data_IF_879603417200
#
_entry.id   IF_879603417200
#
_cell.length_a   1.000
_cell.length_b   1.000
_cell.length_c   1.000
_cell.angle_alpha   90.00
_cell.angle_beta   90.00
_cell.angle_gamma   90.00
#
_symmetry.space_group_name_H-M   'P 1'
#
loop_
_entity.id
_entity.type
_entity.pdbx_description
1 polymer ?
#
# COMPACT_ATOMS: atom_id res chain seq x y z
N UNK A 1 -27.00 34.19 -14.39
CA UNK A 1 -26.18 34.95 -16.08
C UNK A 1 -25.43 36.07 -15.52
N UNK A 2 -25.56 36.24 -14.35
CA UNK A 2 -24.83 38.02 -13.66
C UNK A 2 -22.93 37.77 -13.79
N UNK A 3 -22.52 36.14 -13.67
CA UNK A 3 -21.01 35.43 -14.28
C UNK A 3 -20.16 35.88 -15.54
N UNK A 4 -20.78 35.64 -16.38
CA UNK A 4 -20.62 35.56 -17.78
C UNK A 4 -19.95 37.23 -18.13
N UNK A 5 -20.73 38.31 -17.62
CA UNK A 5 -19.97 39.35 -18.07
C UNK A 5 -19.27 40.20 -17.52
N UNK A 6 -18.93 39.53 -16.15
CA UNK A 6 -17.59 40.35 -15.67
C UNK A 6 -16.20 39.57 -15.79
N UNK A 7 -16.85 38.66 -16.83
CA UNK A 7 -15.68 37.88 -17.35
C UNK A 7 -14.81 38.83 -18.69
N UNK A 8 -16.01 39.12 -19.43
CA UNK A 8 -15.88 39.63 -20.60
C UNK A 8 -14.99 40.95 -20.19
N UNK A 9 -15.57 41.89 -19.40
CA UNK A 9 -14.80 43.21 -19.01
C UNK A 9 -13.58 43.18 -18.36
N UNK A 10 -13.01 42.07 -17.72
CA UNK A 10 -11.97 42.16 -17.46
C UNK A 10 -11.02 41.15 -18.65
N UNK A 11 -11.37 40.61 -19.61
CA UNK A 11 -10.20 40.52 -20.74
C UNK A 11 -10.43 41.38 -21.43
N UNK A 12 -11.08 42.83 -21.50
CA UNK A 12 -10.72 43.51 -22.63
C UNK A 12 -9.90 44.49 -21.59
N UNK A 13 -10.07 44.91 -19.87
CA UNK A 13 -9.27 45.04 -19.46
C UNK A 13 -7.82 45.26 -19.64
N UNK A 14 -7.69 43.79 -19.97
CA UNK A 14 -6.35 42.41 -19.68
C UNK A 14 -5.48 43.07 -21.00
N UNK A 15 -6.75 43.29 -22.11
CA UNK A 15 -5.77 43.65 -23.54
C UNK A 15 -5.53 44.90 -23.27
N UNK A 16 -6.23 45.90 -22.69
CA UNK A 16 -5.79 46.87 -22.97
C UNK A 16 -4.47 47.41 -22.20
N UNK A 17 -4.16 46.78 -21.62
CA UNK A 17 -3.22 46.77 -20.26
C UNK A 17 -1.58 46.38 -21.37
N UNK A 18 -2.17 44.85 -22.13
CA UNK A 18 -1.34 44.63 -23.10
C UNK A 18 -0.83 45.43 -24.16
N UNK A 19 -1.61 46.01 -24.93
CA UNK A 19 -1.43 47.36 -25.98
C UNK A 19 -0.76 48.91 -25.46
N UNK A 20 -0.64 48.67 -24.16
CA UNK A 20 0.13 50.18 -23.65
C UNK A 20 1.51 49.22 -23.33
N UNK A 21 2.02 48.34 -23.14
CA UNK A 21 3.12 48.15 -23.12
C UNK A 21 3.30 47.60 -24.20
N UNK A 22 2.79 47.11 -25.35
CA UNK A 22 3.40 47.13 -27.18
C UNK A 22 4.71 48.52 -27.04
N UNK A 23 3.95 49.80 -26.99
CA UNK A 23 4.45 51.03 -27.33
C UNK A 23 5.62 50.98 -26.66
N UNK A 24 5.62 50.85 -25.33
CA UNK A 24 7.46 50.90 -24.58
C UNK A 24 7.83 50.32 -25.31
N UNK A 25 7.68 49.07 -25.51
CA UNK A 25 9.21 48.02 -25.62
C UNK A 25 9.96 48.96 -27.54
N UNK A 26 9.19 49.77 -28.19
CA UNK A 26 9.17 50.45 -29.31
C UNK A 26 10.66 51.05 -29.36
N UNK A 27 10.59 52.00 -28.14
CA UNK A 27 11.59 53.35 -28.29
C UNK A 27 12.63 52.60 -27.17
N UNK A 28 13.04 51.48 -26.83
CA UNK A 28 14.00 50.92 -25.98
C UNK A 28 15.33 50.76 -27.03
N UNK A 29 16.23 51.49 -26.66
CA UNK A 29 17.49 51.59 -27.71
C UNK A 29 17.41 49.90 -28.22
N UNK A 30 18.24 49.38 -29.63
CA UNK A 30 18.51 48.25 -29.84
C UNK A 30 19.31 47.01 -28.44
N UNK A 31 20.35 48.00 -28.06
CA UNK A 31 21.41 47.61 -26.67
C UNK A 31 20.55 47.21 -25.79
N UNK A 32 19.35 47.55 -25.41
CA UNK A 32 18.55 47.28 -23.97
C UNK A 32 17.86 46.52 -24.50
N UNK A 33 17.12 46.27 -25.52
CA UNK A 33 16.73 45.02 -25.94
C UNK A 33 16.97 43.57 -25.89
N UNK A 34 18.23 43.65 -26.37
CA UNK A 34 19.78 42.59 -26.42
C UNK A 34 19.71 42.23 -24.96
N UNK A 35 20.68 43.51 -24.04
CA UNK A 35 20.44 43.24 -22.42
C UNK A 35 19.17 42.21 -21.75
N UNK A 36 18.36 42.61 -22.58
CA UNK A 36 16.71 42.20 -21.53
C UNK A 36 16.65 40.62 -22.05
N UNK A 37 16.93 40.67 -23.35
CA UNK A 37 16.47 39.45 -23.84
C UNK A 37 18.18 38.36 -23.50
N UNK A 38 19.02 38.76 -23.21
CA UNK A 38 20.35 37.70 -21.94
C UNK A 38 20.04 38.00 -21.31
N UNK A 39 19.50 38.83 -20.34
CA UNK A 39 18.85 38.56 -18.96
C UNK A 39 17.69 37.79 -19.00
N UNK A 40 16.55 37.10 -19.30
CA UNK A 40 15.73 36.50 -19.72
C UNK A 40 16.41 35.02 -20.03
N UNK A 41 16.98 34.84 -20.62
CA UNK A 41 18.09 33.38 -21.52
C UNK A 41 18.87 32.75 -20.55
N UNK A 42 19.54 34.05 -19.06
CA UNK A 42 20.35 33.54 -18.47
C UNK A 42 19.24 33.35 -17.17
N UNK A 43 17.73 33.52 -16.82
CA UNK A 43 16.64 33.36 -15.91
C UNK A 43 16.03 32.28 -16.63
N UNK A 44 16.06 31.87 -17.56
CA UNK A 44 15.32 30.64 -18.14
C UNK A 44 16.32 29.59 -18.04
N UNK A 45 17.70 29.70 -18.53
CA UNK A 45 18.38 29.06 -17.67
C UNK A 45 18.62 28.17 -16.32
N UNK A 46 18.16 28.93 -15.33
CA UNK A 46 18.02 29.49 -13.98
C UNK A 46 16.84 28.39 -13.75
N UNK A 47 16.08 28.18 -14.41
CA UNK A 47 14.86 27.46 -13.76
C UNK A 47 15.03 25.82 -14.29
N UNK A 48 15.43 25.66 -15.13
CA UNK A 48 15.78 24.50 -15.88
C UNK A 48 16.93 23.74 -14.93
N UNK A 49 17.71 24.23 -14.11
CA UNK A 49 18.96 23.37 -13.25
C UNK A 49 18.21 23.78 -11.86
N UNK A 50 17.07 24.72 -11.54
CA UNK A 50 16.34 23.98 -10.06
C UNK A 50 15.03 23.25 -10.16
N UNK A 51 15.70 22.21 -11.13
CA UNK A 51 14.89 20.79 -10.53
C UNK A 51 15.24 20.32 -9.58
N UNK A 52 14.09 19.81 -8.40
CA UNK A 52 14.15 19.80 -7.27
C UNK A 52 14.77 18.36 -7.65
N UNK A 53 15.80 17.82 -7.21
CA UNK A 53 16.19 16.05 -7.58
C UNK A 53 15.12 15.74 -5.97
N UNK A 54 14.08 15.20 -6.82
CA UNK A 54 13.23 14.15 -5.86
C UNK A 54 14.03 13.16 -5.32
N UNK A 55 13.84 13.38 -3.84
CA UNK A 55 14.24 12.50 -3.01
C UNK A 55 14.55 11.17 -3.04
N UNK A 56 14.03 10.81 -4.40
CA UNK A 56 13.28 9.18 -4.76
C UNK A 56 14.55 8.88 -6.02
N UNK A 57 15.46 9.31 -6.18
CA UNK A 57 16.31 8.65 -7.33
C UNK A 57 18.00 8.61 -6.60
N UNK A 58 18.70 8.60 -5.41
CA UNK A 58 20.05 7.98 -4.97
C UNK A 58 19.24 6.59 -4.76
N UNK A 59 19.27 6.23 -5.62
CA UNK A 59 19.51 4.30 -5.46
C UNK A 59 21.11 4.22 -5.30
N UNK A 60 21.50 4.42 -3.69
CA UNK A 60 22.67 3.99 -3.51
C UNK A 60 22.37 2.34 -3.88
N UNK A 61 23.36 2.27 -4.91
CA UNK A 61 23.17 0.26 -5.28
C UNK A 61 24.52 -0.09 -3.98
N UNK A 62 23.00 -0.18 -2.81
CA UNK A 62 23.24 -1.44 -2.02
C UNK A 62 23.30 -2.41 -2.49
N UNK A 63 24.05 -3.17 -3.23
CA UNK A 63 23.64 -4.49 -2.77
C UNK A 63 23.83 -5.02 -1.84
N UNK A 64 22.41 -4.92 -0.95
CA UNK A 64 21.98 -5.78 -0.09
C UNK A 64 22.13 -7.20 -0.59
N UNK A 65 23.92 -7.58 0.30
CA UNK A 65 23.90 -8.69 0.04
C UNK A 65 22.77 -9.14 0.94
N UNK A 66 21.88 -9.98 0.45
CA UNK A 66 20.19 -10.43 1.12
C UNK A 66 20.72 -11.62 1.99
N UNK A 67 21.14 -10.90 3.32
CA UNK A 67 21.84 -12.60 3.93
C UNK A 67 20.07 -12.15 4.86
N UNK A 68 19.90 -13.82 4.08
CA UNK A 68 18.62 -14.64 4.99
C UNK A 68 18.92 -14.49 6.37
N UNK A 69 19.86 -14.52 6.92
CA UNK A 69 20.35 -14.63 8.09
C UNK A 69 19.51 -13.74 9.10
N UNK A 70 19.61 -12.53 8.50
CA UNK A 70 19.88 -11.08 9.11
C UNK A 70 17.89 -11.12 9.19
N UNK A 71 16.98 -11.86 8.43
CA UNK A 71 15.41 -11.55 8.71
C UNK A 71 14.83 -12.36 9.59
N UNK A 72 15.89 -13.86 9.73
CA UNK A 72 15.40 -14.79 10.76
C UNK A 72 15.46 -15.09 11.83
N UNK A 73 15.25 -14.36 12.79
CA UNK A 73 15.62 -14.55 14.21
C UNK A 73 16.26 -15.71 14.80
N UNK A 74 16.89 -15.72 15.99
CA UNK A 74 18.01 -17.13 16.28
C UNK A 74 16.52 -17.73 17.04
N UNK A 75 16.38 -19.20 16.68
CA UNK A 75 15.90 -20.15 17.24
C UNK A 75 14.40 -20.46 16.36
N UNK A 76 14.27 -19.10 15.16
CA UNK A 76 13.41 -19.54 14.11
C UNK A 76 13.52 -20.12 12.95
N UNK A 77 12.90 -21.14 12.04
CA UNK A 77 12.81 -21.23 10.83
C UNK A 77 12.04 -20.68 10.08
N UNK A 78 12.07 -20.93 8.60
CA UNK A 78 11.29 -20.56 7.63
C UNK A 78 10.98 -21.80 7.08
N UNK A 79 9.63 -21.93 7.03
CA UNK A 79 9.32 -23.17 6.28
C UNK A 79 8.22 -22.51 4.88
N UNK A 80 8.97 -22.99 3.85
CA UNK A 80 7.77 -23.02 2.94
C UNK A 80 6.66 -24.35 2.85
N UNK A 81 5.35 -23.81 2.68
CA UNK A 81 4.40 -24.19 2.98
C UNK A 81 3.46 -23.72 1.30
N UNK A 82 2.61 -25.13 1.23
CA UNK A 82 1.58 -25.15 0.20
C UNK A 82 0.18 -24.86 1.17
N UNK A 83 -0.45 -24.17 0.44
CA UNK A 83 -1.69 -23.95 0.71
C UNK A 83 -2.98 -23.69 -0.11
N UNK A 84 -4.12 -24.63 0.28
CA UNK A 84 -5.14 -24.76 -0.60
C UNK A 84 -5.88 -23.45 -1.09
N UNK A 85 -5.70 -22.27 0.13
CA UNK A 85 -6.55 -21.13 -0.01
C UNK A 85 -5.57 -20.15 -0.12
N UNK A 86 -4.37 -20.46 -1.15
CA UNK A 86 -3.72 -19.52 -1.10
C UNK A 86 -4.14 -18.46 -1.90
N UNK A 87 -4.65 -18.46 -3.07
CA UNK A 87 -5.62 -17.32 -3.66
C UNK A 87 -6.49 -16.22 -3.45
N UNK A 88 -6.93 -16.95 -2.14
CA UNK A 88 -7.91 -16.30 -0.92
C UNK A 88 -7.37 -15.22 -0.25
N UNK A 89 -5.96 -15.86 -0.15
CA UNK A 89 -4.70 -14.96 0.84
C UNK A 89 -4.34 -14.44 -0.14
N UNK A 90 -4.52 -13.80 -1.23
CA UNK A 90 -3.53 -12.85 -1.99
C UNK A 90 -4.13 -11.72 -2.42
N UNK A 91 -5.28 -11.32 -2.02
CA UNK A 91 -6.13 -10.02 -1.47
C UNK A 91 -5.88 -10.04 -0.43
N UNK A 92 -5.87 -10.36 1.05
CA UNK A 92 -6.18 -10.26 2.11
C UNK A 92 -4.69 -10.05 3.18
N UNK A 93 -3.51 -10.80 2.32
CA UNK A 93 -2.48 -10.13 3.01
C UNK A 93 -1.56 -9.70 2.32
N UNK A 94 -0.47 -9.04 3.08
CA UNK A 94 0.49 -7.98 2.03
C UNK A 94 1.52 -8.79 1.73
N UNK A 95 2.79 -7.87 2.86
CA UNK A 95 4.40 -8.85 3.20
C UNK A 95 3.80 -10.31 3.91
N UNK A 96 3.34 -10.01 4.80
CA UNK A 96 3.34 -10.89 6.12
C UNK A 96 1.64 -10.60 6.58
N UNK A 97 1.73 -11.77 7.26
CA UNK A 97 0.42 -11.54 8.33
C UNK A 97 0.69 -12.37 9.28
N UNK A 98 -0.35 -12.60 10.34
CA UNK A 98 -0.78 -13.87 11.02
C UNK A 98 -2.11 -14.76 10.68
N UNK A 99 -1.08 -16.08 11.26
CA UNK A 99 -2.88 -17.18 10.67
C UNK A 99 -2.66 -18.41 11.61
N UNK A 100 -3.38 -18.88 11.48
CA UNK A 100 -3.51 -20.09 12.24
C UNK A 100 -3.72 -21.37 10.79
N UNK A 101 -2.86 -22.45 11.25
CA UNK A 101 -2.87 -23.57 9.90
C UNK A 101 -3.82 -24.60 10.30
N UNK A 102 -4.46 -25.07 9.61
CA UNK A 102 -5.32 -26.22 9.40
C UNK A 102 -4.66 -27.50 8.79
N UNK A 103 -4.89 -29.01 8.98
CA UNK A 103 -4.62 -29.69 7.88
C UNK A 103 -6.10 -29.54 7.03
N UNK A 104 -5.77 -29.94 5.74
CA UNK A 104 -6.47 -30.29 4.73
C UNK A 104 -7.87 -31.15 5.00
N UNK A 105 -7.11 -32.29 5.45
CA UNK A 105 -8.43 -33.39 5.68
C UNK A 105 -9.72 -32.78 6.81
N UNK A 106 -10.71 -32.58 6.15
CA UNK A 106 -11.93 -31.87 6.66
C UNK A 106 -12.70 -33.04 7.47
N UNK A 107 -11.84 -32.89 9.24
CA UNK A 107 -12.39 -33.05 9.99
C UNK A 107 -13.11 -32.08 10.89
N UNK A 108 -14.32 -32.53 11.28
CA UNK A 108 -15.43 -31.35 11.73
C UNK A 108 -15.15 -30.70 13.58
N UNK A 109 -13.97 -31.16 13.98
CA UNK A 109 -13.49 -30.52 14.99
C UNK A 109 -11.82 -30.46 15.41
N UNK A 110 -11.04 -30.69 13.90
CA UNK A 110 -9.80 -30.28 14.40
C UNK A 110 -9.25 -28.88 14.93
N UNK A 111 -8.26 -29.32 15.39
CA UNK A 111 -7.70 -27.84 16.50
C UNK A 111 -6.56 -27.51 15.30
N UNK A 112 -6.07 -26.26 15.66
CA UNK A 112 -5.51 -25.80 14.56
C UNK A 112 -3.94 -27.10 15.03
N UNK A 113 -3.01 -26.75 13.35
CA UNK A 113 -1.71 -27.59 14.15
C UNK A 113 -0.59 -26.46 14.75
N UNK A 114 -0.90 -25.38 14.21
CA UNK A 114 -0.08 -24.26 14.81
C UNK A 114 -0.92 -23.32 14.45
N UNK A 115 -1.25 -22.28 15.68
CA UNK A 115 -1.69 -20.97 16.00
C UNK A 115 -0.99 -19.99 15.94
N UNK A 116 -1.51 -18.85 15.63
CA UNK A 116 -0.52 -17.52 16.24
C UNK A 116 0.71 -17.35 15.47
N UNK A 117 0.57 -17.97 14.04
CA UNK A 117 1.81 -18.16 13.54
C UNK A 117 2.21 -17.44 12.13
N UNK A 118 3.21 -16.31 12.44
CA UNK A 118 3.69 -15.36 10.96
C UNK A 118 3.78 -16.21 9.75
N UNK A 119 3.05 -15.78 8.75
CA UNK A 119 3.10 -16.36 7.51
C UNK A 119 3.79 -15.07 6.35
N UNK A 120 4.31 -15.40 5.51
CA UNK A 120 5.41 -14.64 5.20
C UNK A 120 5.00 -15.10 3.50
N UNK A 121 4.57 -13.88 2.63
CA UNK A 121 4.53 -14.09 0.80
C UNK A 121 6.30 -14.19 0.44
N UNK A 122 6.40 -14.97 -0.29
CA UNK A 122 7.79 -14.50 -1.47
C UNK A 122 7.93 -13.42 -2.27
N UNK A 123 9.12 -12.78 -2.32
CA UNK A 123 9.24 -11.12 -2.56
C UNK A 123 9.14 -11.69 -4.26
N UNK A 124 9.51 -12.69 -4.87
CA UNK A 124 9.53 -13.32 -6.47
C UNK A 124 8.11 -14.14 -6.70
N UNK A 125 7.59 -14.39 -5.25
CA UNK A 125 6.55 -15.20 -6.35
C UNK A 125 5.27 -14.93 -5.11
N UNK A 126 4.03 -14.49 -5.36
CA UNK A 126 3.35 -13.74 -4.57
C UNK A 126 2.27 -15.09 -4.31
N UNK A 127 2.20 -16.32 -4.74
CA UNK A 127 1.41 -17.69 -4.89
C UNK A 127 2.31 -18.42 -3.65
N UNK A 128 3.42 -18.04 -3.87
CA UNK A 128 4.47 -18.50 -2.72
C UNK A 128 4.55 -18.03 -1.26
N UNK A 129 4.40 -18.91 -0.31
CA UNK A 129 4.28 -18.61 1.50
C UNK A 129 5.42 -19.15 1.91
N UNK A 130 5.86 -19.02 3.16
CA UNK A 130 6.65 -19.73 4.13
C UNK A 130 5.55 -18.81 5.75
N UNK A 131 6.04 -20.17 6.28
CA UNK A 131 5.65 -19.66 7.81
C UNK A 131 7.39 -19.22 8.85
N UNK A 132 6.89 -18.38 9.17
CA UNK A 132 8.22 -18.51 10.22
C UNK A 132 7.83 -19.47 11.83
N UNK A 133 8.40 -20.09 12.05
CA UNK A 133 8.22 -21.36 13.19
C UNK A 133 9.36 -21.43 14.47
N UNK A 134 8.95 -21.36 15.22
CA UNK A 134 10.22 -22.03 16.29
C UNK A 134 10.63 -23.36 15.91
N UNK A 135 11.81 -23.29 15.90
CA UNK A 135 12.58 -24.59 15.55
C UNK A 135 12.20 -25.52 16.19
N UNK A 136 11.74 -25.61 17.59
CA UNK A 136 10.84 -26.66 18.43
C UNK A 136 8.87 -27.17 17.70
N UNK A 137 9.14 -26.16 17.22
CA UNK A 137 7.60 -26.82 16.70
C UNK A 137 8.01 -26.74 15.34
N UNK A 138 8.63 -26.84 14.37
CA UNK A 138 9.04 -27.51 12.82
C UNK A 138 8.62 -28.38 12.34
N UNK A 139 8.89 -29.53 13.40
CA UNK A 139 8.64 -31.13 12.90
C UNK A 139 7.28 -31.34 13.09
N UNK A 140 5.87 -30.42 13.57
CA UNK A 140 4.47 -30.57 13.71
C UNK A 140 4.18 -29.77 12.23
N UNK A 141 5.35 -28.96 11.48
CA UNK A 141 4.56 -28.06 10.35
C UNK A 141 4.58 -29.65 9.15
N UNK A 142 6.39 -30.13 9.50
CA UNK A 142 6.65 -30.87 8.07
C UNK A 142 6.33 -32.38 8.43
N UNK A 143 5.91 -33.15 9.30
CA UNK A 143 4.94 -34.09 9.37
C UNK A 143 3.41 -34.07 8.49
N UNK A 144 2.76 -33.13 7.99
CA UNK A 144 2.44 -32.77 7.50
C UNK A 144 2.74 -32.55 5.50
N UNK A 145 2.42 -33.37 4.87
CA UNK A 145 2.63 -33.97 3.77
C UNK A 145 1.56 -33.03 2.84
N UNK A 146 0.60 -32.91 3.42
CA UNK A 146 -0.95 -32.41 2.65
C UNK A 146 -1.00 -30.72 2.86
N UNK A 147 -1.16 -30.36 1.43
CA UNK A 147 -1.45 -28.85 1.52
C UNK A 147 -1.97 -28.52 2.55
N UNK A 148 -2.08 -27.43 3.26
CA UNK A 148 -2.17 -26.64 4.64
C UNK A 148 -3.43 -25.55 4.42
N UNK A 149 -4.68 -25.32 5.27
CA UNK A 149 -5.69 -24.29 5.10
C UNK A 149 -4.93 -23.52 6.00
N UNK A 150 -4.44 -22.40 5.77
CA UNK A 150 -4.18 -21.08 6.74
C UNK A 150 -5.70 -20.11 6.48
N UNK A 151 -6.22 -19.82 8.13
CA UNK A 151 -7.09 -18.54 8.55
C UNK A 151 -6.45 -17.41 9.00
N UNK A 152 -6.83 -16.68 8.37
CA UNK A 152 -6.10 -15.07 8.52
C UNK A 152 -6.54 -15.01 10.39
N UNK A 153 -5.85 -14.41 10.98
CA UNK A 153 -6.02 -14.19 12.24
C UNK A 153 -6.30 -12.43 12.45
N UNK A 154 -6.59 -11.60 13.14
CA UNK A 154 -6.68 -10.12 12.93
C UNK A 154 -5.90 -10.24 14.25
N UNK A 155 -4.53 -8.91 14.20
CA UNK A 155 -4.10 -8.46 15.13
C UNK A 155 -4.46 -8.55 16.67
N UNK A 156 -4.21 -8.80 17.35
CA UNK A 156 -4.37 -8.75 18.72
C UNK A 156 -4.31 -7.38 19.35
N UNK A 157 -5.06 -6.11 18.44
CA UNK A 157 -5.15 -4.65 19.10
C UNK A 157 -5.51 -4.65 20.28
N UNK A 158 -4.79 -4.10 21.49
CA UNK A 158 -5.47 -4.20 22.73
C UNK A 158 -6.54 -3.01 23.15
N UNK A 159 -6.64 -2.80 21.86
CA UNK A 159 -7.99 -1.21 21.95
C UNK A 159 -8.92 -1.50 21.09
N UNK A 160 -10.10 -2.67 22.26
CA UNK A 160 -11.14 -3.06 21.45
C UNK A 160 -12.15 -1.70 20.69
N UNK A 161 -12.42 -2.13 19.50
CA UNK A 161 -13.77 -1.47 18.64
C UNK A 161 -14.48 -1.81 17.59
N UNK A 162 -14.10 -3.47 17.85
CA UNK A 162 -15.50 -4.38 16.75
C UNK A 162 -15.84 -4.81 17.31
N UNK A 163 -16.86 -5.09 18.44
CA UNK A 163 -18.24 -5.83 18.90
C UNK A 163 -18.68 -6.07 17.72
N UNK A 164 -18.43 -7.88 17.08
CA UNK A 164 -19.59 -8.30 16.68
C UNK A 164 -21.17 -8.17 17.06
N UNK A 165 -22.26 -7.42 16.43
CA UNK A 165 -23.15 -7.56 16.98
C UNK A 165 -24.50 -8.60 16.82
N UNK A 166 -23.83 -10.14 17.51
CA UNK A 166 -24.40 -11.14 16.81
C UNK A 166 -25.99 -10.96 18.38
N UNK A 167 -26.96 -9.87 17.28
CA UNK A 167 -28.37 -10.06 18.25
C UNK A 167 -28.54 -11.61 18.39
N UNK A 168 -28.92 -12.30 19.18
CA UNK A 168 -29.14 -13.14 19.76
C UNK A 168 -31.00 -13.77 19.03
N UNK A 169 -30.87 -13.99 17.98
CA UNK A 169 -32.77 -14.16 17.54
C UNK A 169 -33.15 -14.68 18.34
N UNK A 170 -33.61 -14.66 19.73
CA UNK A 170 -34.25 -15.58 20.11
C UNK A 170 -35.40 -15.97 19.78
N UNK A 171 -35.90 -17.20 18.87
CA UNK A 171 -37.11 -17.37 18.65
C UNK A 171 -38.09 -17.65 19.59
N UNK A 172 -38.69 -16.65 20.12
CA UNK A 172 -39.78 -17.08 21.23
C UNK A 172 -41.29 -17.87 20.82
N UNK A 173 -41.30 -19.31 20.75
CA UNK A 173 -42.19 -20.05 20.14
C UNK A 173 -43.52 -19.91 20.89
N UNK A 174 -44.49 -19.07 20.02
CA UNK A 174 -45.65 -18.95 21.20
C UNK A 174 -46.52 -19.53 20.95
N UNK A 175 -46.75 -20.61 21.43
CA UNK A 175 -48.38 -21.81 20.80
C UNK A 175 -49.13 -21.24 21.91
N UNK A 176 -50.10 -20.59 20.51
CA UNK A 176 -51.24 -20.79 20.95
C UNK A 176 -52.28 -22.06 20.91
N UNK A 177 -52.66 -21.97 22.19
CA UNK A 177 -53.47 -22.99 22.30
C UNK A 177 -55.01 -22.15 22.35
N UNK A 178 -55.76 -22.22 20.87
CA UNK A 178 -57.11 -21.98 21.44
C UNK A 178 -57.69 -23.11 21.94
N UNK A 179 -58.89 -22.27 22.96
CA UNK A 179 -60.06 -23.51 23.47
C UNK A 179 -61.36 -23.21 23.32
#
# INVERSE_FOLDING_TARGET
MYKKQKLQVLFVKLLGYFNKYKKVIIKASLKKQLFFAFLFSLFSLMLINNNPENPIAKQKNIKTDWNMNTFIPEGFVLIPIQLLNAESLNGLIGKWGWVSLYSSLIEKNKKPIVSSIRIIRSPKNNNQFAVLSPENKSSLILEHTAPLVAVIQGAKIKNKSTRFNTKKIIKKNKILIEN
#
